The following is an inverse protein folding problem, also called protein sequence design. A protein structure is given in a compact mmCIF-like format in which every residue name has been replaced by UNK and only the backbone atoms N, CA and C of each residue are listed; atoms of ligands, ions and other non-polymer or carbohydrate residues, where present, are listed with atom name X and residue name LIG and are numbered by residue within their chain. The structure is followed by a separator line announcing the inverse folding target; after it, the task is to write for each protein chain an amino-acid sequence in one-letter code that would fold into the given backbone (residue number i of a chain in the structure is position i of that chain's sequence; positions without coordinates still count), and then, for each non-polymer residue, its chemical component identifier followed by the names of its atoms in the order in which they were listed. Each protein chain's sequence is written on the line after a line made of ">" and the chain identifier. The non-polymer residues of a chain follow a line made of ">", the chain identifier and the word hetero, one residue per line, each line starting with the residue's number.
data_IF_946875897649
#
_entry.id   IF_946875897649
#
_cell.length_a   1.000
_cell.length_b   1.000
_cell.length_c   1.000
_cell.angle_alpha   90.00
_cell.angle_beta   90.00
_cell.angle_gamma   90.00
#
_symmetry.space_group_name_H-M   'P 1'
#
loop_
_entity.id
_entity.type
_entity.pdbx_description
1 polymer ?
2 non-polymer ?
3 non-polymer ?
4 water ?
#
# COMPACT_ATOMS: atom_id res chain seq x y z
N UNK A 5 -12.71 9.48 0.42
CA UNK A 5 -13.33 10.38 -0.56
C UNK A 5 -14.71 9.82 -0.91
N UNK A 6 -15.71 10.06 -0.03
CA UNK A 6 -17.12 9.66 -0.20
C UNK A 6 -17.83 9.71 1.17
N UNK A 7 -18.15 8.53 1.76
CA UNK A 7 -18.66 8.39 3.14
C UNK A 7 -17.62 8.93 4.13
N UNK A 8 -18.02 9.12 5.39
CA UNK A 8 -17.16 9.61 6.47
C UNK A 8 -15.95 8.68 6.63
N UNK A 9 -16.19 7.35 6.63
CA UNK A 9 -15.12 6.36 6.79
C UNK A 9 -14.18 6.40 5.58
N UNK A 10 -14.71 6.58 4.36
CA UNK A 10 -13.88 6.67 3.15
C UNK A 10 -13.09 8.00 3.13
N UNK A 11 -13.62 9.09 3.73
CA UNK A 11 -12.85 10.33 3.91
C UNK A 11 -11.63 10.06 4.80
N UNK A 12 -11.83 9.31 5.91
CA UNK A 12 -10.72 8.94 6.81
C UNK A 12 -9.69 8.11 6.02
N UNK A 13 -10.15 7.15 5.21
CA UNK A 13 -9.27 6.35 4.34
C UNK A 13 -8.50 7.25 3.38
N UNK A 14 -9.18 8.22 2.75
CA UNK A 14 -8.51 9.14 1.81
C UNK A 14 -7.45 9.96 2.56
N UNK A 15 -7.74 10.40 3.79
CA UNK A 15 -6.77 11.11 4.63
C UNK A 15 -5.52 10.28 4.87
N UNK A 16 -5.72 9.00 5.25
CA UNK A 16 -4.60 8.05 5.46
C UNK A 16 -3.78 7.95 4.18
N UNK A 17 -4.45 7.74 3.03
CA UNK A 17 -3.79 7.60 1.73
C UNK A 17 -2.92 8.82 1.44
N UNK A 18 -3.47 10.04 1.62
CA UNK A 18 -2.71 11.29 1.42
C UNK A 18 -1.48 11.30 2.34
N UNK A 19 -1.63 10.87 3.60
CA UNK A 19 -0.49 10.83 4.53
C UNK A 19 0.57 9.85 4.04
N UNK A 20 0.17 8.65 3.58
CA UNK A 20 1.14 7.63 3.12
C UNK A 20 1.93 8.14 1.91
N UNK A 21 1.32 9.04 1.10
CA UNK A 21 1.95 9.62 -0.10
C UNK A 21 2.70 10.93 0.20
N UNK A 22 2.66 11.41 1.45
CA UNK A 22 3.20 12.73 1.85
C UNK A 22 4.71 12.68 2.07
N UNK A 23 5.38 13.84 2.01
CA UNK A 23 6.84 13.94 2.16
C UNK A 23 7.28 13.41 3.53
N UNK A 24 6.40 13.53 4.56
CA UNK A 24 6.64 13.05 5.92
C UNK A 24 7.17 11.60 5.93
N UNK A 25 6.64 10.73 5.05
CA UNK A 25 6.94 9.29 5.06
C UNK A 25 7.72 8.84 3.82
N UNK A 26 8.19 9.79 2.98
CA UNK A 26 8.79 9.50 1.68
C UNK A 26 10.04 8.62 1.79
N UNK A 27 10.81 8.74 2.90
CA UNK A 27 12.06 8.00 3.06
C UNK A 27 11.84 6.48 3.05
N UNK A 28 10.64 6.01 3.46
CA UNK A 28 10.31 4.57 3.49
C UNK A 28 9.07 4.22 2.65
N UNK A 29 8.29 5.22 2.20
CA UNK A 29 7.08 4.94 1.41
C UNK A 29 7.39 4.78 -0.09
N UNK A 30 8.53 5.30 -0.57
CA UNK A 30 8.76 5.47 -2.02
C UNK A 30 8.70 4.17 -2.81
N UNK A 31 9.13 3.00 -2.28
CA UNK A 31 9.02 1.75 -3.07
C UNK A 31 7.57 1.35 -3.37
N UNK A 32 6.60 1.94 -2.65
CA UNK A 32 5.17 1.57 -2.73
C UNK A 32 4.36 2.59 -3.53
N UNK A 33 5.02 3.61 -4.11
CA UNK A 33 4.35 4.71 -4.81
C UNK A 33 3.73 4.24 -6.12
N UNK A 34 4.41 3.33 -6.83
CA UNK A 34 4.02 2.91 -8.19
C UNK A 34 4.07 1.39 -8.29
N UNK A 35 3.38 0.79 -9.28
CA UNK A 35 3.46 -0.67 -9.47
C UNK A 35 4.91 -1.10 -9.56
N UNK A 36 5.25 -2.24 -8.93
CA UNK A 36 6.58 -2.86 -9.06
C UNK A 36 6.83 -3.11 -10.55
N UNK A 37 7.90 -2.51 -11.09
CA UNK A 37 8.34 -2.78 -12.46
C UNK A 37 9.34 -3.93 -12.39
N UNK A 38 8.82 -5.17 -12.43
CA UNK A 38 9.58 -6.40 -12.20
C UNK A 38 10.75 -6.50 -13.19
N UNK A 39 10.46 -6.26 -14.48
CA UNK A 39 11.45 -6.33 -15.58
C UNK A 39 12.57 -5.31 -15.36
N UNK A 40 12.22 -4.06 -15.00
CA UNK A 40 13.18 -2.97 -14.74
C UNK A 40 14.09 -3.28 -13.55
N UNK A 41 13.56 -3.96 -12.51
CA UNK A 41 14.29 -4.28 -11.28
C UNK A 41 14.99 -5.66 -11.36
N UNK A 42 14.80 -6.38 -12.48
CA UNK A 42 15.37 -7.71 -12.71
C UNK A 42 14.71 -8.80 -11.87
N UNK A 43 13.47 -8.55 -11.39
CA UNK A 43 12.73 -9.49 -10.52
C UNK A 43 11.85 -10.37 -11.41
N UNK A 44 12.48 -11.28 -12.17
CA UNK A 44 11.81 -12.04 -13.24
C UNK A 44 10.90 -13.14 -12.71
N UNK A 45 10.88 -13.35 -11.37
CA UNK A 45 10.00 -14.31 -10.69
C UNK A 45 8.85 -13.59 -9.97
N UNK A 46 8.82 -12.23 -10.01
CA UNK A 46 7.88 -11.44 -9.21
C UNK A 46 6.43 -11.84 -9.47
N UNK A 47 6.03 -11.88 -10.76
CA UNK A 47 4.63 -12.15 -11.15
C UNK A 47 4.27 -13.64 -11.08
N UNK A 48 5.26 -14.53 -10.84
CA UNK A 48 5.01 -15.95 -10.55
C UNK A 48 4.66 -16.12 -9.06
N UNK A 49 5.21 -15.26 -8.20
CA UNK A 49 5.06 -15.32 -6.73
C UNK A 49 3.91 -14.43 -6.27
N UNK A 50 3.76 -13.24 -6.88
CA UNK A 50 2.73 -12.24 -6.53
C UNK A 50 1.65 -12.26 -7.60
N UNK A 51 0.48 -12.84 -7.26
CA UNK A 51 -0.68 -13.03 -8.16
C UNK A 51 -1.46 -11.73 -8.32
N UNK A 52 -1.51 -10.90 -7.25
CA UNK A 52 -2.31 -9.67 -7.20
C UNK A 52 -1.44 -8.49 -6.77
N UNK A 53 -0.68 -7.89 -7.71
CA UNK A 53 0.14 -6.71 -7.37
C UNK A 53 -0.74 -5.57 -6.88
N UNK A 54 -0.20 -4.74 -5.98
CA UNK A 54 -0.92 -3.56 -5.46
C UNK A 54 0.12 -2.54 -5.01
N UNK A 55 -0.22 -1.25 -5.16
CA UNK A 55 0.67 -0.13 -4.84
C UNK A 55 -0.20 1.10 -4.58
N UNK A 56 0.39 2.17 -4.02
CA UNK A 56 -0.39 3.33 -3.59
C UNK A 56 -0.99 4.11 -4.75
N UNK A 57 -0.35 4.12 -5.94
CA UNK A 57 -0.93 4.83 -7.10
C UNK A 57 -2.20 4.14 -7.55
N UNK A 58 -2.24 2.79 -7.48
CA UNK A 58 -3.44 2.00 -7.83
C UNK A 58 -4.53 2.26 -6.80
N UNK A 59 -4.17 2.29 -5.50
CA UNK A 59 -5.14 2.60 -4.43
C UNK A 59 -5.71 4.01 -4.66
N UNK A 60 -4.86 4.97 -5.04
CA UNK A 60 -5.27 6.36 -5.31
C UNK A 60 -6.25 6.42 -6.48
N UNK A 61 -5.93 5.72 -7.59
CA UNK A 61 -6.82 5.68 -8.77
C UNK A 61 -8.18 5.09 -8.38
N UNK A 62 -8.17 4.00 -7.58
CA UNK A 62 -9.41 3.33 -7.16
C UNK A 62 -10.23 4.26 -6.25
N UNK A 63 -9.58 5.02 -5.36
CA UNK A 63 -10.29 5.98 -4.49
C UNK A 63 -10.90 7.09 -5.37
N UNK A 64 -10.12 7.64 -6.31
CA UNK A 64 -10.58 8.72 -7.20
C UNK A 64 -11.78 8.27 -8.05
N UNK A 65 -11.78 7.00 -8.48
CA UNK A 65 -12.83 6.41 -9.35
C UNK A 65 -14.02 5.90 -8.52
N UNK A 66 -13.99 6.08 -7.18
CA UNK A 66 -15.03 5.62 -6.25
C UNK A 66 -15.22 4.10 -6.38
N UNK A 67 -14.11 3.38 -6.62
CA UNK A 67 -14.08 1.92 -6.71
C UNK A 67 -14.38 1.33 -5.33
N UNK A 68 -13.75 1.86 -4.26
CA UNK A 68 -13.94 1.35 -2.89
C UNK A 68 -15.32 1.75 -2.38
N UNK A 69 -16.11 0.75 -1.96
CA UNK A 69 -17.47 0.97 -1.44
C UNK A 69 -17.44 1.17 0.07
N UNK A 70 -16.36 0.72 0.76
CA UNK A 70 -16.24 0.90 2.21
C UNK A 70 -14.77 0.88 2.62
N UNK A 71 -14.49 1.24 3.89
CA UNK A 71 -13.13 1.31 4.45
C UNK A 71 -12.45 -0.05 4.40
N UNK A 72 -13.21 -1.13 4.64
CA UNK A 72 -12.70 -2.51 4.67
C UNK A 72 -12.05 -2.85 3.32
N UNK A 73 -12.68 -2.46 2.21
CA UNK A 73 -12.19 -2.78 0.85
C UNK A 73 -10.89 -2.02 0.59
N UNK A 74 -10.84 -0.74 1.01
CA UNK A 74 -9.63 0.10 0.92
C UNK A 74 -8.49 -0.56 1.71
N UNK A 75 -8.75 -0.92 2.98
CA UNK A 75 -7.73 -1.50 3.87
C UNK A 75 -7.19 -2.81 3.29
N UNK A 76 -8.07 -3.61 2.67
CA UNK A 76 -7.67 -4.90 2.07
C UNK A 76 -6.61 -4.67 0.99
N UNK A 77 -6.74 -3.62 0.16
CA UNK A 77 -5.74 -3.31 -0.88
C UNK A 77 -4.44 -2.82 -0.24
N UNK A 78 -4.51 -1.95 0.78
CA UNK A 78 -3.29 -1.44 1.42
C UNK A 78 -2.53 -2.62 2.05
N UNK A 79 -3.25 -3.53 2.72
CA UNK A 79 -2.61 -4.68 3.38
C UNK A 79 -2.10 -5.67 2.35
N UNK A 80 -2.80 -5.82 1.20
CA UNK A 80 -2.35 -6.68 0.09
C UNK A 80 -0.97 -6.19 -0.38
N UNK A 81 -0.83 -4.86 -0.54
CA UNK A 81 0.45 -4.25 -0.94
C UNK A 81 1.57 -4.66 0.03
N UNK A 82 1.33 -4.56 1.35
CA UNK A 82 2.35 -4.93 2.36
C UNK A 82 2.61 -6.44 2.32
N UNK A 83 1.54 -7.26 2.25
CA UNK A 83 1.65 -8.72 2.22
C UNK A 83 2.49 -9.18 1.03
N UNK A 84 2.32 -8.54 -0.14
CA UNK A 84 3.11 -8.88 -1.35
C UNK A 84 4.59 -8.68 -1.05
N UNK A 85 4.92 -7.58 -0.36
CA UNK A 85 6.30 -7.25 0.02
C UNK A 85 6.87 -8.33 0.94
N UNK A 86 6.10 -8.73 1.98
CA UNK A 86 6.51 -9.75 2.95
C UNK A 86 6.60 -11.14 2.32
N UNK A 87 5.78 -11.42 1.29
CA UNK A 87 5.79 -12.72 0.60
C UNK A 87 7.02 -12.84 -0.29
N UNK A 88 7.32 -11.79 -1.07
CA UNK A 88 8.34 -11.85 -2.13
C UNK A 88 9.76 -11.77 -1.56
N UNK A 89 9.96 -10.89 -0.56
CA UNK A 89 11.30 -10.50 -0.09
C UNK A 89 11.73 -11.28 1.14
N UNK A 90 13.03 -11.60 1.26
CA UNK A 90 13.57 -12.11 2.54
C UNK A 90 13.28 -11.09 3.65
N UNK A 91 12.95 -11.55 4.86
CA UNK A 91 12.50 -10.63 5.93
C UNK A 91 13.54 -9.62 6.42
N UNK A 92 14.82 -9.80 6.06
CA UNK A 92 15.93 -8.91 6.46
C UNK A 92 16.27 -7.88 5.38
N UNK A 93 15.52 -7.86 4.25
CA UNK A 93 15.73 -6.91 3.14
C UNK A 93 15.29 -5.51 3.58
N UNK A 94 15.98 -4.46 3.09
CA UNK A 94 15.69 -3.05 3.39
C UNK A 94 14.22 -2.72 3.07
N UNK A 95 13.69 -3.22 1.94
CA UNK A 95 12.31 -2.89 1.51
C UNK A 95 11.30 -3.42 2.53
N UNK A 96 11.61 -4.55 3.21
CA UNK A 96 10.72 -5.13 4.24
C UNK A 96 10.69 -4.23 5.47
N UNK A 97 11.85 -3.69 5.90
CA UNK A 97 11.92 -2.72 7.00
C UNK A 97 11.08 -1.49 6.66
N UNK A 98 11.15 -1.04 5.40
CA UNK A 98 10.38 0.12 4.91
C UNK A 98 8.88 -0.20 4.94
N UNK A 99 8.49 -1.40 4.47
CA UNK A 99 7.09 -1.87 4.51
C UNK A 99 6.56 -1.86 5.95
N UNK A 100 7.34 -2.42 6.90
CA UNK A 100 6.96 -2.52 8.32
C UNK A 100 6.65 -1.12 8.88
N UNK A 101 7.54 -0.15 8.58
CA UNK A 101 7.41 1.23 9.06
C UNK A 101 6.16 1.89 8.46
N UNK A 102 5.94 1.75 7.15
CA UNK A 102 4.76 2.36 6.51
C UNK A 102 3.49 1.66 7.00
N UNK A 103 3.54 0.34 7.24
CA UNK A 103 2.36 -0.38 7.76
C UNK A 103 2.04 0.08 9.18
N UNK A 104 3.07 0.39 10.00
CA UNK A 104 2.84 0.93 11.36
C UNK A 104 2.06 2.24 11.26
N UNK A 105 2.48 3.15 10.35
CA UNK A 105 1.76 4.42 10.10
C UNK A 105 0.30 4.10 9.74
N UNK A 106 0.11 3.18 8.79
CA UNK A 106 -1.22 2.83 8.29
C UNK A 106 -2.10 2.27 9.41
N UNK A 107 -1.63 1.22 10.11
CA UNK A 107 -2.46 0.49 11.08
C UNK A 107 -2.88 1.40 12.24
N UNK A 108 -1.95 2.23 12.74
CA UNK A 108 -2.27 3.09 13.89
C UNK A 108 -3.31 4.14 13.51
N UNK A 109 -3.24 4.70 12.29
CA UNK A 109 -4.24 5.71 11.88
C UNK A 109 -5.55 5.04 11.45
N UNK A 110 -5.48 3.87 10.77
CA UNK A 110 -6.69 3.13 10.39
C UNK A 110 -7.51 2.78 11.64
N UNK A 111 -6.82 2.50 12.77
CA UNK A 111 -7.46 2.16 14.05
C UNK A 111 -8.28 3.33 14.61
N UNK A 112 -7.98 4.58 14.18
CA UNK A 112 -8.68 5.81 14.60
C UNK A 112 -9.88 6.11 13.70
N UNK A 113 -10.37 5.11 12.94
CA UNK A 113 -11.56 5.20 12.08
C UNK A 113 -12.74 5.76 12.89
N UNK A 114 -13.42 6.80 12.39
CA UNK A 114 -14.64 7.29 13.07
C UNK A 114 -15.76 6.25 12.95
N UNK A 115 -16.55 6.08 14.03
CA UNK A 115 -17.61 5.07 14.13
C UNK A 115 -18.85 5.52 13.36
X LIG B 1 1.29 -3.17 12.91
X LIG B 1 1.94 -3.04 11.66
X LIG B 1 1.60 -2.05 13.83
X LIG B 1 2.99 -1.90 14.07
X LIG C 1 -12.76 -4.55 -7.06
X LIG C 1 -12.00 -3.36 -7.22
X LIG C 1 -13.86 -4.68 -8.06
X LIG C 1 -14.61 -3.50 -8.21
X LIG D 1 10.92 -14.68 0.98
X LIG D 1 11.52 -15.66 0.15
X LIG D 1 10.05 -15.27 2.03
X LIG D 1 10.74 -15.54 3.24
X LIG E 1 14.73 -7.25 -4.65
X LIG E 1 14.81 -4.82 -4.99
X LIG E 1 14.26 -3.56 -5.01
X LIG E 1 12.93 -3.38 -4.67
X LIG E 1 13.89 -0.72 -3.54
X LIG E 1 13.98 -10.55 -3.12
X LIG E 1 14.84 -9.57 -3.83
X LIG E 1 14.24 -8.23 -3.88
X LIG E 1 15.73 -7.43 -5.36
X LIG E 1 14.05 -5.92 -4.63
X LIG E 1 12.30 -2.15 -4.66
X LIG E 1 13.09 -0.95 -4.79
X LIG E 1 13.35 -0.86 -2.28
X LIG E 1 14.16 -0.62 -1.18
X LIG E 1 15.47 -0.26 -1.36
X LIG E 1 15.93 -0.14 -2.66
X LIG E 1 15.17 -0.36 -3.74
X LIG E 1 12.12 -4.47 -4.31
X LIG E 1 12.70 -5.74 -4.29
X LIG E 1 10.71 -4.32 -3.93
X LIG E 1 9.85 -3.26 -4.01
X LIG E 1 8.69 -3.71 -3.50
X LIG E 1 7.44 -2.98 -3.35
X LIG E 1 8.80 -4.99 -3.12
X LIG E 1 10.03 -5.37 -3.37
#
# INVERSE_FOLDING_TARGET
>A
GSMGKLSEQLKHCNGILKELLSKKHAAYAWPFYKPVDASALGLHDYHDIIKHPMDLSTVKRKMENRDYRDAQEFAADVRLMFSNCYKYNPPDHDVVAMARKLQDVFEFRYAKMPD
>B hetero
1 EDO C1 O1 C2 O2
>C hetero
1 EDO C1 O1 C2 O2
>D hetero
1 EDO C1 O1 C2 O2
>E hetero
1 UM5 C10 C13 C15 C17 C22 C01 C05 N08 O11 C12 O18 C19 C23 C25 C27 C29 N31 C32 C33 C35 C36 N38 C39 N43 N44
#
